data_IF_792463772294
#
_entry.id   IF_792463772294
#
_cell.length_a   1.000
_cell.length_b   1.000
_cell.length_c   1.000
_cell.angle_alpha   90.00
_cell.angle_beta   90.00
_cell.angle_gamma   90.00
#
_symmetry.space_group_name_H-M   'P 1'
#
loop_
_entity.id
_entity.type
_entity.pdbx_description
1 polymer ?
#
# COMPACT_ATOMS: atom_id res chain seq x y z
N UNK A 1 18.97 42.84 -21.21
CA UNK A 1 17.70 42.29 -20.41
C UNK A 1 16.62 43.07 -19.81
N UNK A 2 16.62 44.51 -19.67
CA UNK A 2 15.84 44.84 -19.08
C UNK A 2 14.43 44.58 -19.57
N UNK A 3 14.56 44.76 -20.71
CA UNK A 3 13.08 44.73 -21.52
C UNK A 3 12.42 43.48 -21.68
N UNK A 4 12.97 42.29 -21.25
CA UNK A 4 12.05 40.71 -20.95
C UNK A 4 11.66 40.83 -19.26
N UNK A 5 12.33 41.56 -18.60
CA UNK A 5 11.95 42.01 -17.11
C UNK A 5 10.57 43.04 -17.14
N UNK A 6 10.76 44.36 -17.69
CA UNK A 6 9.56 44.69 -18.34
C UNK A 6 8.23 44.23 -18.38
N UNK A 7 8.74 43.20 -19.24
CA UNK A 7 7.55 42.55 -20.43
C UNK A 7 6.91 41.77 -19.34
N UNK A 8 7.54 41.14 -18.18
CA UNK A 8 7.33 39.68 -17.38
C UNK A 8 6.57 40.52 -16.72
N UNK A 9 6.93 41.51 -15.80
CA UNK A 9 6.23 42.54 -15.20
C UNK A 9 5.01 43.20 -15.70
N UNK A 10 4.65 44.07 -16.79
CA UNK A 10 3.63 43.97 -17.28
C UNK A 10 2.82 43.17 -17.75
N UNK A 11 3.03 41.68 -17.86
CA UNK A 11 2.34 40.52 -18.24
C UNK A 11 1.90 40.00 -16.55
N UNK A 12 2.36 40.42 -15.25
CA UNK A 12 1.68 39.82 -14.23
C UNK A 12 0.68 40.61 -13.82
N UNK A 13 0.97 42.10 -13.80
CA UNK A 13 0.44 43.03 -13.31
C UNK A 13 -0.96 43.18 -14.55
N UNK A 14 -1.13 42.96 -15.48
CA UNK A 14 -2.18 42.99 -16.12
C UNK A 14 -2.53 41.45 -16.35
N UNK A 15 -2.48 41.01 -15.84
CA UNK A 15 -3.09 39.11 -15.04
C UNK A 15 -3.72 39.40 -14.17
N UNK A 16 -2.85 40.37 -12.78
CA UNK A 16 -3.49 40.45 -11.65
C UNK A 16 -4.79 41.63 -11.83
N UNK A 17 -4.59 42.77 -12.76
CA UNK A 17 -5.62 44.14 -13.00
C UNK A 17 -7.36 42.98 -13.72
N UNK A 18 -7.10 42.07 -14.68
CA UNK A 18 -7.49 41.22 -15.41
C UNK A 18 -8.30 40.17 -14.23
N UNK A 19 -7.83 39.89 -13.46
CA UNK A 19 -8.48 39.07 -12.15
C UNK A 19 -8.93 39.65 -11.20
N UNK A 20 -8.70 40.94 -10.63
CA UNK A 20 -9.13 41.72 -9.99
C UNK A 20 -10.69 42.05 -10.22
N UNK A 21 -10.51 42.62 -12.03
CA UNK A 21 -11.87 42.78 -12.86
C UNK A 21 -13.00 41.84 -12.90
N UNK A 22 -12.49 40.70 -12.83
CA UNK A 22 -13.23 39.37 -12.52
C UNK A 22 -13.63 39.52 -11.63
N UNK A 23 -13.14 39.65 -10.26
CA UNK A 23 -13.69 39.31 -9.39
C UNK A 23 -14.60 40.62 -8.78
N UNK A 24 -14.48 41.64 -9.59
CA UNK A 24 -15.37 42.75 -9.27
C UNK A 24 -16.88 43.04 -10.04
N UNK A 25 -16.74 42.20 -11.37
CA UNK A 25 -18.22 42.02 -12.04
C UNK A 25 -18.57 40.56 -11.47
N UNK A 26 -18.37 39.78 -10.34
CA UNK A 26 -19.23 38.45 -9.78
C UNK A 26 -19.78 39.00 -8.98
N UNK A 27 -21.08 38.69 -9.08
CA UNK A 27 -22.43 38.73 -8.34
C UNK A 27 -21.87 38.47 -7.10
N UNK A 28 -21.74 39.10 -5.77
CA UNK A 28 -21.25 39.20 -3.95
C UNK A 28 -21.61 37.82 -3.50
N UNK A 29 -22.44 37.15 -4.05
CA UNK A 29 -23.00 35.59 -3.31
C UNK A 29 -21.99 35.04 -3.87
N UNK A 30 -21.67 35.03 -5.18
CA UNK A 30 -20.73 33.97 -5.75
C UNK A 30 -19.42 34.34 -5.06
N UNK A 31 -19.00 35.04 -4.53
CA UNK A 31 -18.19 35.49 -3.94
C UNK A 31 -17.53 34.94 -2.57
N UNK A 32 -18.46 34.82 -1.68
CA UNK A 32 -18.83 34.09 -0.75
C UNK A 32 -19.01 32.76 -0.87
N UNK A 33 -19.59 32.18 -1.77
CA UNK A 33 -19.55 30.85 -2.37
C UNK A 33 -18.27 30.68 -2.36
N UNK A 34 -17.55 30.64 -2.57
CA UNK A 34 -16.31 30.26 -3.30
C UNK A 34 -15.25 30.36 -2.12
N UNK A 35 -15.46 31.34 -1.53
CA UNK A 35 -14.82 31.96 -0.07
C UNK A 35 -14.90 30.80 0.65
N UNK A 36 -16.39 30.39 0.95
CA UNK A 36 -16.62 29.05 1.92
C UNK A 36 -16.08 28.28 1.29
N UNK A 37 -16.20 27.81 0.10
CA UNK A 37 -15.64 26.15 -0.37
C UNK A 37 -14.21 26.39 0.15
N UNK A 38 -13.34 27.28 -0.61
CA UNK A 38 -11.90 27.92 -0.01
C UNK A 38 -11.52 27.35 1.47
N UNK A 39 -12.20 27.74 2.23
CA UNK A 39 -12.07 27.85 3.78
C UNK A 39 -12.70 26.09 4.37
N UNK A 40 -13.97 25.30 3.72
CA UNK A 40 -14.39 24.16 3.77
C UNK A 40 -13.09 23.12 3.44
N UNK A 41 -12.68 23.65 2.33
CA UNK A 41 -11.61 22.48 2.14
C UNK A 41 -10.22 22.69 2.99
N UNK A 42 -9.73 24.35 2.84
CA UNK A 42 -8.94 24.11 4.08
C UNK A 42 -9.35 23.55 5.38
N UNK A 43 -10.37 24.16 5.93
CA UNK A 43 -10.27 23.06 7.45
C UNK A 43 -10.54 21.51 7.52
N UNK A 44 -11.16 21.26 6.45
CA UNK A 44 -10.99 19.80 5.88
C UNK A 44 -9.62 19.02 5.72
N UNK A 45 -8.55 20.17 4.67
CA UNK A 45 -6.99 19.74 4.98
C UNK A 45 -6.48 19.84 6.44
N UNK A 46 -6.78 20.61 6.96
CA UNK A 46 -6.07 20.78 8.49
C UNK A 46 -6.59 19.93 9.31
N UNK A 47 -7.49 19.26 9.07
CA UNK A 47 -8.42 17.83 10.07
C UNK A 47 -8.04 16.96 9.49
N UNK A 48 -7.38 16.99 8.34
CA UNK A 48 -7.40 15.22 7.79
C UNK A 48 -5.95 15.00 8.04
N UNK A 49 -5.00 16.22 8.65
CA UNK A 49 -3.56 16.50 8.64
C UNK A 49 -3.36 16.17 10.51
N UNK A 50 -4.59 16.86 10.93
CA UNK A 50 -4.58 16.56 12.63
C UNK A 50 -5.04 14.89 13.28
N UNK A 51 -3.93 14.17 12.97
CA UNK A 51 -4.03 12.94 13.87
C UNK A 51 -4.99 12.99 14.69
N UNK A 52 -6.21 12.37 14.79
CA UNK A 52 -7.12 12.40 16.32
C UNK A 52 -5.75 12.17 17.46
N UNK A 53 -5.69 12.98 18.41
CA UNK A 53 -4.99 12.20 19.66
C UNK A 53 -5.53 11.21 20.21
N UNK A 54 -5.38 9.71 20.11
CA UNK A 54 -5.98 8.68 20.27
C UNK A 54 -5.86 8.86 21.55
N UNK A 55 -6.66 9.07 22.54
CA UNK A 55 -7.05 9.27 24.01
C UNK A 55 -6.55 7.42 23.87
N UNK A 56 -5.49 6.82 24.60
CA UNK A 56 -5.00 5.90 24.80
C UNK A 56 -5.71 5.46 25.88
N UNK A 57 -7.39 5.42 25.63
CA UNK A 57 -8.21 3.87 27.07
C UNK A 57 -6.79 2.99 27.27
N UNK A 58 -6.35 2.52 28.34
CA UNK A 58 -5.91 0.92 28.16
C UNK A 58 -7.02 0.29 27.53
N UNK A 59 -6.56 -0.58 26.70
CA UNK A 59 -7.90 -1.14 26.18
C UNK A 59 -7.39 -2.48 27.13
N UNK A 60 -9.04 -2.65 28.10
CA UNK A 60 -9.07 -3.79 28.72
C UNK A 60 -8.74 -5.07 28.14
N UNK A 61 -7.98 -5.67 28.19
CA UNK A 61 -7.34 -7.24 28.02
C UNK A 61 -8.57 -8.24 27.64
N UNK A 62 -9.05 -8.04 26.51
CA UNK A 62 -9.69 -9.26 25.76
C UNK A 62 -8.83 -10.69 25.54
N UNK A 63 -9.49 -11.75 26.27
CA UNK A 63 -8.70 -12.91 26.09
C UNK A 63 -8.03 -12.88 24.60
N UNK A 64 -6.78 -12.36 24.70
CA UNK A 64 -5.92 -13.02 23.37
C UNK A 64 -6.24 -14.24 22.95
N UNK A 65 -6.63 -13.88 21.56
CA UNK A 65 -6.88 -15.40 21.02
C UNK A 65 -5.92 -16.04 20.70
N UNK A 66 -5.50 -17.05 20.85
CA UNK A 66 -4.28 -17.98 20.94
C UNK A 66 -3.92 -17.54 19.47
N UNK A 67 -2.34 -17.87 18.93
CA UNK A 67 -2.06 -17.38 17.95
C UNK A 67 -2.55 -17.98 16.65
N UNK A 68 -2.59 -19.64 17.23
CA UNK A 68 -3.63 -20.77 16.53
C UNK A 68 -4.65 -20.10 15.46
N UNK A 69 -5.63 -19.80 17.01
CA UNK A 69 -6.69 -18.87 16.67
C UNK A 69 -6.60 -17.72 15.41
N UNK A 70 -5.97 -17.04 15.94
CA UNK A 70 -5.84 -15.78 14.61
C UNK A 70 -5.29 -16.18 13.65
N UNK A 71 -4.70 -17.73 13.15
CA UNK A 71 -3.81 -17.51 12.10
C UNK A 71 -5.23 -18.60 11.58
N UNK A 72 -6.08 -19.46 11.96
CA UNK A 72 -7.18 -20.36 11.32
C UNK A 72 -7.94 -18.95 11.16
N UNK A 73 -8.08 -17.81 11.77
CA UNK A 73 -9.36 -16.74 11.08
C UNK A 73 -9.06 -16.17 10.31
N UNK A 74 -7.59 -15.72 10.57
CA UNK A 74 -6.89 -14.79 8.92
C UNK A 74 -6.90 -16.12 7.72
N UNK A 75 -6.76 -16.81 8.18
CA UNK A 75 -6.89 -18.49 6.69
C UNK A 75 -8.00 -18.12 6.15
N UNK A 76 -9.15 -18.29 6.53
CA UNK A 76 -10.56 -18.46 6.58
C UNK A 76 -11.02 -17.36 5.81
N UNK A 77 -10.51 -15.60 6.76
CA UNK A 77 -10.94 -14.97 6.23
C UNK A 77 -10.06 -14.15 4.83
N UNK A 78 -8.93 -14.92 4.69
CA UNK A 78 -8.37 -13.96 3.61
C UNK A 78 -8.61 -14.74 2.29
N UNK A 79 -9.96 -15.51 2.06
CA UNK A 79 -10.54 -16.29 0.71
C UNK A 79 -11.42 -14.43 0.23
N UNK A 80 -11.79 -13.83 1.47
CA UNK A 80 -12.46 -12.90 1.06
C UNK A 80 -12.32 -11.82 1.20
N UNK A 81 -11.31 -11.25 2.28
CA UNK A 81 -10.47 -10.19 2.45
C UNK A 81 -9.33 -9.64 1.56
N UNK A 82 -9.24 -8.48 0.97
CA UNK A 82 -7.83 -8.36 0.01
C UNK A 82 -6.62 -8.28 1.26
N UNK A 83 -7.48 -7.43 2.33
CA UNK A 83 -5.88 -7.05 3.91
C UNK A 83 -5.56 -8.32 4.71
N UNK A 84 -6.67 -9.36 4.46
CA UNK A 84 -6.46 -10.28 5.04
C UNK A 84 -5.48 -11.63 4.23
N UNK A 85 -5.32 -11.43 3.41
CA UNK A 85 -4.51 -11.52 2.12
C UNK A 85 -3.20 -10.90 2.43
N UNK A 86 -3.02 -10.02 2.05
CA UNK A 86 -2.13 -9.29 2.36
C UNK A 86 -0.91 -9.41 3.34
N UNK A 87 -1.96 -9.11 4.73
CA UNK A 87 -1.06 -9.71 6.14
C UNK A 87 -0.90 -11.02 5.85
N UNK A 88 -1.25 -12.07 5.90
CA UNK A 88 -0.86 -13.34 5.54
C UNK A 88 0.53 -13.88 4.49
N UNK A 89 0.00 -12.95 3.33
CA UNK A 89 1.15 -13.05 2.56
C UNK A 89 2.60 -12.65 3.07
N UNK A 90 2.80 -11.19 3.54
CA UNK A 90 3.60 -10.92 4.58
C UNK A 90 4.39 -11.50 5.63
N UNK A 91 4.00 -12.26 6.65
CA UNK A 91 4.10 -13.45 7.24
C UNK A 91 4.80 -14.33 6.74
N UNK A 92 3.95 -15.04 5.36
CA UNK A 92 4.67 -16.08 4.55
C UNK A 92 6.00 -15.60 3.90
N UNK A 93 6.06 -14.24 3.50
CA UNK A 93 7.50 -13.27 2.82
C UNK A 93 8.65 -13.33 4.31
N UNK A 94 8.01 -13.14 5.10
CA UNK A 94 8.85 -12.88 5.75
C UNK A 94 9.47 -14.65 6.54
N UNK A 95 9.18 -15.42 6.88
CA UNK A 95 9.40 -16.93 6.15
C UNK A 95 10.08 -17.39 5.66
N UNK A 96 9.24 -17.07 4.19
CA UNK A 96 10.64 -17.37 3.04
C UNK A 96 11.73 -17.26 2.95
N UNK A 97 11.86 -15.48 3.73
CA UNK A 97 13.38 -15.07 2.90
C UNK A 97 13.91 -15.42 4.50
N UNK A 98 13.03 -15.84 5.18
CA UNK A 98 14.19 -16.46 6.39
C UNK A 98 15.08 -17.47 6.19
N UNK A 99 13.94 -18.77 5.88
CA UNK A 99 14.26 -19.78 4.88
C UNK A 99 15.53 -19.53 3.66
N UNK A 100 15.43 -18.62 2.88
CA UNK A 100 16.40 -18.32 2.00
C UNK A 100 17.71 -17.93 2.68
N UNK A 101 17.68 -17.49 3.45
CA UNK A 101 18.88 -16.75 4.17
C UNK A 101 19.42 -17.91 4.70
N UNK A 102 18.71 -18.73 5.66
CA UNK A 102 19.28 -19.86 6.23
C UNK A 102 19.89 -20.97 5.49
N UNK A 103 19.35 -21.04 4.15
CA UNK A 103 19.42 -22.15 3.18
C UNK A 103 20.98 -21.70 2.17
N UNK A 104 20.62 -20.34 1.31
CA UNK A 104 21.44 -19.95 0.78
C UNK A 104 22.68 -19.59 0.93
N UNK A 105 22.99 -19.48 2.33
CA UNK A 105 23.40 -17.76 3.01
C UNK A 105 23.44 -16.64 2.28
N UNK A 106 22.70 -16.48 2.06
CA UNK A 106 22.35 -14.58 1.33
C UNK A 106 22.54 -14.07 2.31
N UNK A 107 22.43 -12.20 2.25
CA UNK A 107 21.99 -11.41 3.11
C UNK A 107 20.91 -11.22 2.81
N UNK A 108 20.05 -10.87 4.31
CA UNK A 108 18.51 -10.88 4.34
C UNK A 108 18.35 -9.58 3.35
N UNK A 109 18.70 -8.47 2.90
CA UNK A 109 18.30 -7.47 2.18
C UNK A 109 18.07 -7.68 1.00
N UNK A 110 19.29 -8.70 0.01
CA UNK A 110 19.50 -9.46 -1.13
C UNK A 110 17.72 -10.01 -1.41
N UNK A 111 17.72 -10.74 -0.23
CA UNK A 111 16.32 -11.90 -0.04
C UNK A 111 15.08 -11.16 0.15
N UNK A 112 14.81 -10.03 0.61
CA UNK A 112 13.96 -9.13 0.66
C UNK A 112 14.13 -8.57 -1.02
N UNK A 113 14.95 -8.11 -1.63
CA UNK A 113 14.98 -7.52 -2.68
C UNK A 113 14.69 -8.27 -4.12
N UNK A 114 15.16 -9.70 -3.84
CA UNK A 114 14.57 -10.50 -4.66
C UNK A 114 13.34 -11.04 -4.86
N UNK A 115 13.04 -11.35 -3.73
CA UNK A 115 11.06 -11.02 -3.67
C UNK A 115 10.72 -9.89 -3.98
N UNK A 116 10.91 -8.71 -3.64
CA UNK A 116 10.63 -7.28 -4.47
C UNK A 116 10.63 -7.02 -5.88
N UNK A 117 11.58 -7.54 -6.39
CA UNK A 117 11.64 -7.58 -7.83
C UNK A 117 11.39 -8.70 -8.66
N UNK A 118 10.70 -10.23 -7.82
CA UNK A 118 9.92 -10.96 -8.28
C UNK A 118 11.41 -11.96 -8.83
N UNK A 119 12.51 -11.81 -8.61
CA UNK A 119 13.20 -12.95 -9.51
C UNK A 119 13.34 -14.25 -8.61
N UNK A 120 12.83 -14.23 -7.03
CA UNK A 120 12.43 -16.03 -6.76
C UNK A 120 11.45 -15.48 -5.69
N UNK A 121 10.66 -16.39 -5.70
CA UNK A 121 10.88 -17.50 -6.31
C UNK A 121 10.17 -17.01 -7.72
N UNK A 122 10.72 -17.92 -9.18
CA UNK A 122 10.64 -18.18 -10.16
C UNK A 122 8.99 -18.48 -10.71
N UNK A 123 8.56 -19.36 -9.92
CA UNK A 123 6.69 -19.92 -9.94
C UNK A 123 6.41 -18.23 -9.78
N UNK A 124 5.28 -18.23 -10.24
CA UNK A 124 4.62 -16.68 -10.29
C UNK A 124 3.03 -17.54 -9.37
N UNK A 125 3.15 -18.15 -9.21
CA UNK A 125 1.97 -18.16 -8.12
C UNK A 125 2.28 -18.69 -6.96
N UNK A 126 3.72 -18.97 -6.61
CA UNK A 126 4.23 -18.73 -5.25
C UNK A 126 4.53 -17.42 -5.18
N UNK A 127 5.22 -16.57 -5.63
CA UNK A 127 5.42 -15.34 -6.11
C UNK A 127 3.97 -14.33 -6.02
N UNK A 128 2.64 -14.33 -6.16
CA UNK A 128 1.48 -14.31 -6.11
C UNK A 128 1.08 -14.32 -5.01
N UNK A 129 1.14 -15.45 -3.99
CA UNK A 129 0.89 -15.19 -2.47
C UNK A 129 1.76 -14.96 -1.23
N UNK A 130 2.97 -14.64 -1.90
CA UNK A 130 3.87 -13.89 -1.06
C UNK A 130 3.81 -12.47 -0.70
N UNK A 131 3.07 -12.32 -2.19
CA UNK A 131 3.53 -10.76 -2.34
C UNK A 131 1.87 -10.27 -2.78
N UNK A 132 0.77 -10.48 -2.43
CA UNK A 132 -0.18 -10.19 -2.17
C UNK A 132 -0.72 -8.55 -2.75
N UNK A 133 -1.04 -8.24 -4.09
CA UNK A 133 -0.79 -6.45 -4.41
C UNK A 133 -0.10 -6.60 -5.68
N UNK A 134 0.42 -7.27 -6.19
CA UNK A 134 1.86 -7.06 -7.28
C UNK A 134 0.84 -7.67 -8.47
N UNK A 135 0.06 -8.39 -7.99
CA UNK A 135 -0.60 -9.54 -8.93
C UNK A 135 -2.01 -9.60 -9.95
N UNK A 136 -2.50 -8.24 -9.95
CA UNK A 136 -3.16 -7.96 -10.37
C UNK A 136 -3.06 -7.76 -12.15
N UNK A 137 -1.82 -8.01 -12.91
CA UNK A 137 -1.30 -8.93 -14.19
C UNK A 137 -0.71 -9.76 -14.10
N UNK A 138 -0.51 -10.42 -13.22
CA UNK A 138 -0.11 -11.93 -13.13
C UNK A 138 -1.64 -12.86 -13.78
N UNK A 139 -1.10 -13.79 -14.60
CA UNK A 139 -2.48 -15.03 -14.69
C UNK A 139 -2.59 -15.42 -13.42
N UNK A 140 -3.25 -15.66 -12.45
CA UNK A 140 -3.72 -16.32 -11.47
C UNK A 140 -4.42 -17.42 -12.17
N UNK A 141 -3.72 -18.55 -12.30
CA UNK A 141 -4.12 -19.86 -12.68
C UNK A 141 -5.66 -19.63 -11.62
N UNK A 142 -6.73 -20.67 -12.13
CA UNK A 142 -8.34 -20.71 -11.88
C UNK A 142 -8.07 -21.10 -10.50
N UNK A 143 -6.85 -21.36 -9.49
CA UNK A 143 -7.08 -21.91 -8.30
C UNK A 143 -7.73 -21.27 -6.99
N UNK A 144 -8.21 -21.49 -6.43
CA UNK A 144 -8.95 -20.72 -5.23
C UNK A 144 -7.75 -20.07 -4.45
N UNK A 145 -7.63 -19.04 -3.41
CA UNK A 145 -6.94 -18.65 -3.18
C UNK A 145 -6.63 -19.06 -1.65
N UNK A 146 -6.92 -20.32 -1.02
CA UNK A 146 -6.72 -21.67 -0.10
C UNK A 146 -5.82 -22.30 -0.83
N UNK A 147 -5.75 -22.90 -2.06
CA UNK A 147 -5.03 -23.48 -2.50
C UNK A 147 -4.08 -23.15 -2.47
N UNK A 148 -4.25 -22.37 -3.69
CA UNK A 148 -2.54 -21.63 -4.09
C UNK A 148 -1.48 -21.31 -2.55
N UNK A 149 -2.29 -21.10 -1.69
CA UNK A 149 -1.78 -20.79 -0.06
C UNK A 149 -1.46 -22.03 0.21
N UNK A 150 -2.09 -23.12 0.29
CA UNK A 150 -1.20 -24.47 0.55
C UNK A 150 -0.10 -25.03 -0.36
N UNK A 151 -0.25 -24.79 -1.17
CA UNK A 151 0.90 -25.18 -2.77
C UNK A 151 1.88 -24.67 -1.83
N UNK A 152 1.91 -23.08 -1.60
CA UNK A 152 3.40 -22.29 -1.16
C UNK A 152 3.68 -22.67 0.07
N UNK A 153 2.71 -22.69 1.09
CA UNK A 153 3.66 -23.66 2.51
C UNK A 153 4.38 -24.84 2.35
N UNK A 154 3.38 -25.09 1.62
CA UNK A 154 4.29 -27.27 0.83
C UNK A 154 5.21 -26.88 0.58
N UNK A 155 5.67 -26.49 -1.14
CA UNK A 155 6.75 -25.67 -1.16
C UNK A 155 7.85 -24.81 -0.87
N UNK A 156 7.11 -24.13 0.28
CA UNK A 156 8.36 -23.68 1.35
C UNK A 156 8.85 -24.65 2.74
N UNK A 157 8.23 -25.67 2.84
CA UNK A 157 8.08 -26.76 3.45
C UNK A 157 9.44 -27.69 3.36
N UNK A 158 9.31 -27.61 1.58
CA UNK A 158 9.95 -29.15 0.85
C UNK A 158 11.79 -28.16 0.50
N UNK A 159 11.72 -26.68 0.43
CA UNK A 159 12.34 -25.88 0.55
C UNK A 159 13.66 -25.75 1.39
N UNK A 160 12.32 -25.86 2.79
CA UNK A 160 13.28 -26.11 4.41
C UNK A 160 14.21 -27.12 4.04
N UNK A 161 13.66 -28.30 3.67
CA UNK A 161 14.14 -29.52 3.88
C UNK A 161 15.45 -30.07 3.12
N UNK A 162 15.95 -28.78 2.17
CA UNK A 162 16.93 -28.65 1.10
C UNK A 162 16.20 -28.97 -0.52
N UNK A 163 15.33 -28.93 -0.19
CA UNK A 163 14.43 -28.69 -1.93
C UNK A 163 14.87 -27.77 -2.60
N UNK A 164 13.79 -27.40 -3.86
CA UNK A 164 13.66 -26.39 -4.61
C UNK A 164 12.15 -25.54 -4.38
N UNK A 165 11.98 -24.50 -4.17
CA UNK A 165 10.80 -23.89 -4.10
C UNK A 165 9.99 -24.02 -5.30
N UNK A 166 10.50 -24.02 -6.71
CA UNK A 166 10.22 -23.79 -7.71
C UNK A 166 9.73 -25.05 -8.23
N UNK A 167 9.28 -26.42 -7.46
CA UNK A 167 9.07 -27.84 -8.17
C UNK A 167 7.54 -27.23 -8.36
N UNK A 168 7.09 -27.21 -9.16
CA UNK A 168 5.50 -27.50 -9.68
C UNK A 168 5.56 -28.98 -9.86
#
# INVERSE_FOLDING_TARGET
MAYLLRGLVAAVLSLLVRVGWFFDGLPQHVVWVVLLIVLGYLTLLMTAKAKPAKEIRAPVTAPTPSDLAELVRLVRWAEFSFLARSKLGRRLAGAAVALRVRQEAIPSRQAWDDLEEGRWPRNAQHLAVLRPGQGWRLPMRNAPYPRQLQDTVDALWNYAKGGKIDRN
#
